data_IF_026223108692
#
_entry.id   IF_026223108692
#
_cell.length_a   1.000
_cell.length_b   1.000
_cell.length_c   1.000
_cell.angle_alpha   90.00
_cell.angle_beta   90.00
_cell.angle_gamma   90.00
#
_symmetry.space_group_name_H-M   'P 1'
#
loop_
_entity.id
_entity.type
_entity.pdbx_description
1 polymer ?
#
# COMPACT_ATOMS: atom_id res chain seq x y z
N UNK A 1 13.05 5.99 4.29
CA UNK A 1 11.62 6.19 3.08
C UNK A 1 10.44 6.33 3.59
N UNK A 2 9.42 5.74 3.94
CA UNK A 2 8.33 6.19 4.78
C UNK A 2 8.48 8.25 5.19
N UNK A 3 9.07 8.02 5.70
CA UNK A 3 8.89 10.13 6.69
C UNK A 3 9.58 10.70 5.46
N UNK A 4 9.96 10.83 4.00
CA UNK A 4 10.14 11.95 3.06
C UNK A 4 8.94 11.56 2.33
N UNK A 5 8.55 10.30 2.23
CA UNK A 5 6.83 10.03 0.99
C UNK A 5 6.11 11.19 2.10
N UNK A 6 5.81 11.01 3.38
CA UNK A 6 4.65 12.02 4.08
C UNK A 6 5.04 13.03 3.73
N UNK A 7 6.10 14.04 4.22
CA UNK A 7 6.74 14.92 3.64
C UNK A 7 6.43 15.50 2.38
N UNK A 8 6.93 14.83 1.54
CA UNK A 8 6.25 15.16 0.23
C UNK A 8 4.77 15.26 -0.30
N UNK A 9 4.24 14.09 0.07
CA UNK A 9 2.42 14.17 -0.01
C UNK A 9 1.62 15.62 0.75
N UNK A 10 2.31 15.70 2.21
CA UNK A 10 1.84 17.06 2.14
C UNK A 10 2.08 17.97 2.01
N UNK A 11 3.31 17.98 1.44
CA UNK A 11 3.81 19.31 0.76
C UNK A 11 2.54 19.27 -0.78
N UNK A 12 2.55 17.96 -1.20
CA UNK A 12 1.62 18.33 -2.51
C UNK A 12 0.11 18.58 -2.24
N UNK A 13 -0.11 17.96 -1.15
CA UNK A 13 -1.82 18.87 -0.72
C UNK A 13 -1.80 19.76 -0.07
N UNK A 14 -1.16 20.60 0.50
CA UNK A 14 -0.97 21.66 0.98
C UNK A 14 -0.85 23.02 -0.20
N UNK A 15 -0.04 22.60 -1.36
CA UNK A 15 1.05 23.81 -2.29
C UNK A 15 -0.28 23.05 -3.42
N UNK A 16 -0.82 22.49 -3.42
CA UNK A 16 -1.96 21.77 -5.11
C UNK A 16 -3.17 22.07 -5.19
N UNK A 17 -3.51 22.50 -6.02
CA UNK A 17 -4.91 23.18 -6.27
C UNK A 17 -6.33 22.09 -5.92
N UNK A 18 -5.79 20.70 -5.61
CA UNK A 18 -7.04 19.81 -5.11
C UNK A 18 -7.15 19.01 -6.18
N UNK A 19 -6.66 19.17 -7.56
CA UNK A 19 -6.56 18.37 -8.08
C UNK A 19 -6.14 17.13 -8.61
N UNK A 20 -4.86 17.22 -7.88
CA UNK A 20 -3.95 16.03 -7.55
C UNK A 20 -4.48 15.30 -6.43
N UNK A 21 -6.28 14.93 -6.05
CA UNK A 21 -6.48 14.03 -5.45
C UNK A 21 -7.10 12.61 -5.68
N UNK A 22 -7.04 11.82 -4.68
CA UNK A 22 -8.06 10.82 -5.29
C UNK A 22 -8.57 10.07 -3.74
N UNK A 23 -9.65 9.53 -3.92
CA UNK A 23 -10.99 9.43 -3.20
C UNK A 23 -10.10 8.69 -2.03
N UNK A 24 -9.55 8.65 -0.70
CA UNK A 24 -9.03 7.81 0.57
C UNK A 24 -9.72 6.45 0.68
N UNK A 25 -11.04 6.71 0.25
CA UNK A 25 -12.51 5.42 0.10
C UNK A 25 -11.38 4.65 -1.08
N UNK A 26 -11.34 5.23 -2.16
CA UNK A 26 -10.77 4.34 -3.42
C UNK A 26 -9.36 3.79 -3.33
N UNK A 27 -8.43 4.73 -2.38
CA UNK A 27 -7.26 3.85 -1.67
C UNK A 27 -7.02 2.60 -1.22
N UNK A 28 -8.15 2.75 0.00
CA UNK A 28 -8.08 1.55 1.38
C UNK A 28 -9.17 0.47 -0.27
N UNK A 29 -9.93 0.54 -0.50
CA UNK A 29 -10.29 -0.92 -1.26
C UNK A 29 -9.36 -0.96 -2.48
N UNK A 30 -8.38 -0.20 -2.95
CA UNK A 30 -7.48 -0.53 -3.80
C UNK A 30 -6.48 -1.59 -2.92
N UNK A 31 -5.66 -0.96 -1.62
CA UNK A 31 -5.01 -1.84 -0.63
C UNK A 31 -5.51 -3.04 -0.12
N UNK A 32 -7.13 -3.16 -0.10
CA UNK A 32 -7.51 -4.10 0.75
C UNK A 32 -7.16 -5.20 -0.40
N UNK A 33 -7.83 -5.32 -1.71
CA UNK A 33 -8.01 -6.11 -2.92
C UNK A 33 -6.29 -5.78 -3.05
N UNK A 34 -5.60 -5.34 -2.99
CA UNK A 34 -4.16 -5.78 -3.71
C UNK A 34 -3.34 -7.20 -2.49
N UNK A 35 -3.87 -6.57 -1.45
CA UNK A 35 -3.13 -7.54 0.05
C UNK A 35 -4.34 -8.50 0.08
N UNK A 36 -5.32 -9.11 -0.61
CA UNK A 36 -6.13 -10.20 -1.07
C UNK A 36 -5.67 -10.79 -2.12
N UNK A 37 -4.76 -10.09 -3.40
CA UNK A 37 -4.44 -10.65 -4.90
C UNK A 37 -3.15 -10.97 -4.33
N UNK A 38 -2.18 -10.38 -3.28
CA UNK A 38 -1.27 -11.50 -2.71
C UNK A 38 -1.32 -12.64 -2.24
N UNK A 39 -2.54 -13.10 -2.06
CA UNK A 39 -2.75 -14.20 -1.37
C UNK A 39 -2.96 -15.76 -2.26
N UNK A 40 -2.93 -15.72 -3.62
CA UNK A 40 -3.41 -17.21 -3.94
C UNK A 40 -2.19 -17.72 -5.53
N UNK A 41 -1.04 -16.70 -6.05
CA UNK A 41 -0.64 -18.01 -6.76
C UNK A 41 1.05 -18.09 -6.42
N UNK A 42 1.43 -17.79 -5.29
CA UNK A 42 2.58 -17.25 -5.21
C UNK A 42 3.34 -17.78 -3.71
N UNK A 43 2.42 -18.53 -2.68
CA UNK A 43 2.67 -19.00 -1.48
C UNK A 43 3.29 -20.43 -1.60
N UNK A 44 2.79 -21.23 -3.04
CA UNK A 44 3.24 -22.37 -2.62
C UNK A 44 4.09 -23.00 -3.35
N UNK A 45 4.74 -22.57 -3.76
CA UNK A 45 6.47 -23.21 -4.47
C UNK A 45 7.74 -22.48 -4.45
N UNK A 46 8.05 -21.72 -3.37
CA UNK A 46 9.25 -21.50 -2.92
C UNK A 46 9.94 -21.40 -1.22
N UNK A 47 9.48 -22.04 -0.28
CA UNK A 47 9.60 -22.41 1.11
C UNK A 47 8.71 -23.21 2.00
N UNK A 48 8.26 -24.07 1.77
CA UNK A 48 7.27 -24.55 3.29
C UNK A 48 6.43 -23.57 3.81
N UNK A 49 5.59 -22.78 3.04
CA UNK A 49 4.43 -22.65 3.95
C UNK A 49 4.47 -21.15 4.39
N UNK A 50 5.71 -20.71 5.11
CA UNK A 50 5.35 -19.43 6.19
C UNK A 50 4.99 -18.36 5.16
N UNK A 51 3.64 -18.37 4.79
CA UNK A 51 3.11 -17.23 4.52
C UNK A 51 3.61 -15.84 4.65
N UNK A 52 4.55 -14.81 4.08
CA UNK A 52 4.68 -13.91 4.85
C UNK A 52 3.33 -12.65 4.83
N UNK A 53 2.72 -12.72 6.26
CA UNK A 53 2.11 -11.63 6.94
C UNK A 53 2.47 -11.36 8.09
N UNK A 54 3.46 -11.79 8.76
CA UNK A 54 4.64 -11.30 9.42
C UNK A 54 4.89 -9.84 9.38
N UNK A 55 4.46 -8.95 9.29
CA UNK A 55 5.33 -7.41 9.69
C UNK A 55 6.27 -7.99 10.85
N UNK A 56 7.44 -8.22 10.62
CA UNK A 56 8.59 -8.14 11.53
C UNK A 56 9.21 -6.69 11.84
N UNK A 57 9.25 -6.60 12.77
CA UNK A 57 9.19 -4.63 12.97
C UNK A 57 10.73 -4.47 13.65
#
# INVERSE_FOLDING_TARGET
IASVKAINAARMALRGDGTHHVSLDKVIKTMRETGADMQTKYKETARGGLAVNIVEC
#
